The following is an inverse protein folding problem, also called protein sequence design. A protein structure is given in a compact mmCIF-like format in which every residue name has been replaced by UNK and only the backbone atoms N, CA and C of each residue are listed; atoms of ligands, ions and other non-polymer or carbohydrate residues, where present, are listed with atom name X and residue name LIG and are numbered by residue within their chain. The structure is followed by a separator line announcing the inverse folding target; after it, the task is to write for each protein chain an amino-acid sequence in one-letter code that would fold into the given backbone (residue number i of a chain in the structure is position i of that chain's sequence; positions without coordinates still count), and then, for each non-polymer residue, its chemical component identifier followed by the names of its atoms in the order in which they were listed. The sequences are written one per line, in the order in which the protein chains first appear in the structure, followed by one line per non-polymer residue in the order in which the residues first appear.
data_IF_367182081608
#
_entry.id   IF_367182081608
#
_cell.length_a   1.000
_cell.length_b   1.000
_cell.length_c   1.000
_cell.angle_alpha   90.00
_cell.angle_beta   90.00
_cell.angle_gamma   90.00
#
_symmetry.space_group_name_H-M   'P 1'
#
loop_
_entity.id
_entity.type
_entity.pdbx_description
1 polymer ?
#
# COMPACT_ATOMS: atom_id res chain seq x y z
N UNK A 1 -33.20 28.84 12.68
CA UNK A 1 -31.64 27.97 13.69
C UNK A 1 -31.10 27.66 12.56
N UNK A 2 -29.66 28.10 12.73
CA UNK A 2 -28.75 27.85 11.91
C UNK A 2 -28.45 26.98 11.68
N UNK A 3 -27.62 26.12 10.23
CA UNK A 3 -26.97 25.02 10.63
C UNK A 3 -25.48 25.06 10.47
N UNK A 4 -24.71 24.98 11.55
CA UNK A 4 -23.46 26.02 11.60
C UNK A 4 -22.11 24.95 10.69
N UNK A 5 -22.72 23.73 10.90
CA UNK A 5 -21.52 22.54 10.48
C UNK A 5 -22.12 21.43 8.93
N UNK A 6 -21.59 21.53 8.04
CA UNK A 6 -22.08 21.05 6.99
C UNK A 6 -21.95 19.35 7.59
N UNK A 7 -22.17 19.04 8.56
CA UNK A 7 -22.09 17.66 8.94
C UNK A 7 -23.76 17.07 9.11
N UNK A 8 -23.94 15.49 9.48
CA UNK A 8 -24.79 14.80 9.18
C UNK A 8 -25.51 15.31 10.84
N UNK A 9 -26.91 15.00 11.18
CA UNK A 9 -27.33 15.04 12.49
C UNK A 9 -27.17 14.24 13.56
N UNK A 10 -26.57 13.03 13.00
CA UNK A 10 -26.35 11.98 13.28
C UNK A 10 -24.77 11.94 13.74
N UNK A 11 -23.71 12.66 12.76
CA UNK A 11 -22.61 12.61 13.24
C UNK A 11 -22.20 13.52 14.47
N UNK A 12 -23.04 14.71 14.01
CA UNK A 12 -23.58 15.40 15.49
C UNK A 12 -23.92 15.12 17.14
N UNK A 13 -24.96 14.12 16.82
CA UNK A 13 -25.40 13.78 17.99
C UNK A 13 -24.41 12.73 18.64
N UNK A 14 -24.07 11.79 17.76
CA UNK A 14 -22.77 10.46 18.04
C UNK A 14 -21.56 11.36 18.48
N UNK A 15 -21.23 12.45 18.31
CA UNK A 15 -20.14 13.33 18.56
C UNK A 15 -20.37 13.81 20.19
N UNK A 16 -21.64 14.37 20.42
CA UNK A 16 -21.82 14.83 21.69
C UNK A 16 -22.76 13.32 22.76
N UNK A 17 -22.60 12.81 22.05
CA UNK A 17 -23.27 11.99 23.34
C UNK A 17 -21.63 10.91 23.85
N UNK A 18 -21.14 11.17 23.41
CA UNK A 18 -19.08 10.89 23.94
C UNK A 18 -18.32 11.55 23.23
N UNK A 19 -17.61 12.68 23.33
CA UNK A 19 -16.98 13.29 22.33
C UNK A 19 -15.33 12.41 22.85
N UNK A 20 -15.04 12.11 23.89
CA UNK A 20 -13.71 11.49 24.24
C UNK A 20 -13.59 10.35 23.70
N UNK A 21 -14.46 9.15 23.38
CA UNK A 21 -14.56 7.66 22.39
C UNK A 21 -14.81 8.14 21.06
N UNK A 22 -15.41 9.40 20.51
CA UNK A 22 -15.85 9.47 19.36
C UNK A 22 -14.34 9.84 18.16
N UNK A 23 -14.46 8.64 17.47
CA UNK A 23 -13.66 7.79 16.34
C UNK A 23 -12.04 7.57 17.01
N UNK A 24 -12.04 6.69 18.28
CA UNK A 24 -11.61 6.07 18.82
C UNK A 24 -11.49 4.89 17.72
N UNK A 25 -10.50 3.96 17.35
CA UNK A 25 -10.70 3.11 16.36
C UNK A 25 -11.04 2.07 17.97
N UNK A 26 -12.78 1.06 17.41
CA UNK A 26 -12.64 -0.12 18.10
C UNK A 26 -12.15 -1.01 17.83
N UNK A 27 -11.43 -2.09 18.74
CA UNK A 27 -10.75 -2.90 18.31
C UNK A 27 -11.39 -4.12 17.19
N UNK A 28 -12.85 -4.18 17.35
CA UNK A 28 -13.97 -4.80 16.74
C UNK A 28 -13.67 -4.90 15.47
N UNK A 29 -13.24 -3.77 14.63
CA UNK A 29 -13.13 -3.21 13.52
C UNK A 29 -11.58 -4.22 12.96
N UNK A 30 -11.52 -4.95 12.77
CA UNK A 30 -10.79 -5.74 12.13
C UNK A 30 -10.91 -5.31 10.89
N UNK A 31 -10.13 -5.12 10.01
CA UNK A 31 -10.51 -4.34 8.71
C UNK A 31 -10.47 -5.12 7.26
N UNK A 32 -10.57 -4.91 6.09
CA UNK A 32 -10.96 -6.06 4.77
C UNK A 32 -9.81 -7.52 5.44
N UNK A 33 -10.33 -8.42 5.47
CA UNK A 33 -9.38 -10.11 5.31
C UNK A 33 -8.24 -9.86 4.40
N UNK A 34 -7.47 -10.71 4.68
CA UNK A 34 -6.40 -10.20 3.72
C UNK A 34 -6.07 -11.65 2.92
N UNK A 35 -6.19 -11.61 0.82
CA UNK A 35 -6.48 -12.47 0.68
C UNK A 35 -5.63 -14.02 0.22
N UNK A 36 -4.55 -13.86 1.66
CA UNK A 36 -3.43 -14.82 1.43
C UNK A 36 -2.83 -14.66 3.59
N UNK A 37 -2.86 -15.49 3.60
CA UNK A 37 -2.57 -15.88 4.83
C UNK A 37 -1.11 -15.75 5.16
N UNK A 38 -0.45 -15.09 6.21
CA UNK A 38 1.54 -15.21 6.01
C UNK A 38 1.82 -16.47 6.06
N UNK A 39 1.35 -17.76 5.75
CA UNK A 39 2.00 -18.83 5.55
C UNK A 39 2.40 -18.56 3.91
N UNK A 40 0.95 -18.35 3.58
CA UNK A 40 0.83 -18.36 1.93
C UNK A 40 1.99 -17.60 1.24
N UNK A 41 2.17 -16.53 1.58
CA UNK A 41 2.96 -15.41 1.53
C UNK A 41 4.50 -15.92 1.74
N UNK A 42 4.18 -16.73 2.44
CA UNK A 42 6.18 -17.36 2.90
C UNK A 42 6.01 -17.99 1.08
N UNK A 43 4.76 -19.09 0.92
CA UNK A 43 4.67 -20.18 0.35
C UNK A 43 5.44 -19.75 -1.00
N UNK A 44 4.24 -18.60 -1.47
CA UNK A 44 4.50 -18.06 -2.71
C UNK A 44 6.01 -17.39 -2.82
N UNK A 45 6.79 -16.49 -1.79
CA UNK A 45 7.76 -16.13 -1.84
C UNK A 45 9.11 -17.52 -2.07
N UNK A 46 8.74 -17.94 -1.47
CA UNK A 46 10.03 -19.52 -1.38
C UNK A 46 9.75 -20.00 -2.90
N UNK A 47 8.66 -20.57 -3.89
CA UNK A 47 8.59 -21.12 -4.57
C UNK A 47 9.25 -20.45 -5.50
N UNK A 48 8.48 -19.01 -6.06
CA UNK A 48 8.68 -18.04 -6.56
C UNK A 48 10.13 -17.33 -6.83
N UNK A 49 10.89 -17.45 -5.89
CA UNK A 49 12.48 -17.26 -5.64
C UNK A 49 13.50 -18.79 -5.70
N UNK A 50 12.81 -19.96 -6.30
CA UNK A 50 13.54 -21.14 -6.30
C UNK A 50 12.78 -22.09 -7.47
N UNK A 51 12.08 -21.55 -8.49
CA UNK A 51 11.66 -21.76 -9.55
C UNK A 51 11.67 -20.78 -10.53
N UNK A 52 11.40 -21.51 -12.24
CA UNK A 52 10.62 -20.32 -12.67
C UNK A 52 9.82 -20.40 -13.45
N UNK A 53 8.83 -21.42 -12.75
CA UNK A 53 7.38 -21.80 -12.80
C UNK A 53 6.13 -20.56 -12.99
N UNK A 54 5.34 -20.46 -13.91
CA UNK A 54 4.47 -19.50 -13.83
C UNK A 54 3.62 -19.13 -12.55
N UNK A 55 3.04 -18.25 -12.58
CA UNK A 55 1.94 -17.53 -11.57
C UNK A 55 0.87 -18.47 -11.37
N UNK A 56 0.47 -18.93 -12.43
CA UNK A 56 -0.42 -20.01 -12.49
C UNK A 56 0.04 -21.30 -12.30
N UNK A 57 1.26 -21.50 -12.63
CA UNK A 57 1.29 -22.83 -11.79
C UNK A 57 1.71 -22.91 -10.46
N UNK A 58 1.84 -21.55 -9.53
CA UNK A 58 2.02 -21.47 -7.88
C UNK A 58 1.08 -21.38 -7.61
N UNK A 59 -0.36 -20.82 -8.04
CA UNK A 59 -1.57 -21.04 -7.54
C UNK A 59 -2.01 -22.01 -7.18
N UNK A 60 -1.78 -23.02 -8.92
CA UNK A 60 -2.09 -23.85 -8.56
C UNK A 60 -1.69 -25.00 -7.51
N UNK A 61 -0.44 -24.93 -7.42
CA UNK A 61 0.40 -25.69 -6.63
C UNK A 61 0.13 -25.30 -5.10
N UNK A 62 -0.20 -24.24 -4.51
CA UNK A 62 -0.50 -23.63 -3.20
C UNK A 62 -2.04 -23.35 -3.08
N UNK A 63 -2.52 -23.35 -3.84
CA UNK A 63 -3.78 -23.25 -4.05
C UNK A 63 -4.74 -21.86 -3.82
N UNK A 64 -4.17 -21.25 -4.40
CA UNK A 64 -3.80 -19.46 -3.66
C UNK A 64 -4.43 -18.76 -4.83
N UNK A 65 -5.19 -17.72 -5.26
CA UNK A 65 -5.83 -16.37 -5.99
C UNK A 65 -4.63 -15.16 -5.49
N UNK A 66 -3.26 -15.80 -5.84
CA UNK A 66 -2.38 -14.39 -5.23
C UNK A 66 -2.39 -13.54 -6.79
N UNK A 67 -2.20 -12.34 -7.06
CA UNK A 67 -2.54 -11.36 -8.21
C UNK A 67 -1.25 -11.78 -9.23
N UNK A 68 -1.49 -11.23 -10.05
CA UNK A 68 0.33 -11.95 -11.17
C UNK A 68 1.28 -11.15 -10.49
N UNK A 69 1.09 -9.58 -10.03
CA UNK A 69 1.82 -8.45 -9.70
C UNK A 69 3.39 -8.56 -8.44
N UNK A 70 2.41 -9.86 -7.93
CA UNK A 70 3.34 -9.67 -6.31
C UNK A 70 4.16 -10.49 -6.79
N UNK A 71 4.31 -12.38 -7.80
CA UNK A 71 5.41 -12.86 -8.09
C UNK A 71 6.35 -12.32 -8.84
N UNK A 72 6.49 -11.61 -9.75
CA UNK A 72 7.50 -10.67 -10.49
C UNK A 72 8.66 -10.34 -9.58
N UNK A 73 7.91 -9.84 -8.90
CA UNK A 73 8.50 -8.25 -7.69
C UNK A 73 9.49 -9.90 -6.46
N UNK A 74 8.93 -10.38 -6.31
CA UNK A 74 9.31 -12.11 -5.22
C UNK A 74 10.64 -12.52 -5.92
N UNK A 75 10.04 -13.02 -7.39
CA UNK A 75 11.36 -13.68 -8.16
C UNK A 75 12.63 -13.06 -8.41
N UNK A 76 12.35 -11.27 -8.31
CA UNK A 76 13.30 -10.74 -8.41
C UNK A 76 13.95 -10.25 -6.91
N UNK A 77 13.81 -10.61 -6.08
CA UNK A 77 14.06 -9.98 -4.47
C UNK A 77 15.91 -10.15 -4.49
N UNK A 78 16.42 -11.23 -5.49
CA UNK A 78 17.73 -11.00 -5.32
C UNK A 78 18.51 -9.97 -6.29
N UNK A 79 17.88 -9.54 -7.09
CA UNK A 79 18.43 -7.45 -7.53
C UNK A 79 18.50 -6.78 -6.15
N UNK A 80 19.31 -6.07 -6.87
CA UNK A 80 19.06 -4.92 -6.03
C UNK A 80 18.06 -3.82 -6.59
N UNK A 81 16.72 -3.67 -5.69
CA UNK A 81 15.94 -3.23 -6.17
C UNK A 81 16.10 -1.66 -5.25
N UNK A 82 15.81 -0.56 -6.33
CA UNK A 82 15.61 0.48 -6.10
C UNK A 82 14.26 0.89 -5.64
N UNK A 83 14.01 1.55 -4.40
CA UNK A 83 12.70 1.86 -4.02
C UNK A 83 12.38 3.34 -4.56
N UNK A 84 11.48 3.92 -5.15
CA UNK A 84 11.24 4.95 -6.08
C UNK A 84 10.14 5.58 -5.50
N UNK A 85 10.32 6.70 -4.60
CA UNK A 85 9.27 7.87 -3.87
C UNK A 85 9.28 8.98 -4.30
N UNK A 86 8.28 9.88 -4.11
CA UNK A 86 8.37 11.43 -4.62
C UNK A 86 8.97 12.05 -3.67
N UNK A 87 9.70 13.57 -3.34
CA UNK A 87 9.88 14.02 -2.25
C UNK A 87 8.87 14.69 -2.02
N UNK A 88 7.39 14.51 -1.79
CA UNK A 88 6.79 14.65 -1.12
C UNK A 88 7.06 15.20 0.47
N UNK A 89 6.55 16.19 1.31
CA UNK A 89 7.17 16.56 2.51
C UNK A 89 6.43 15.17 3.76
N UNK A 90 5.39 14.43 3.89
CA UNK A 90 5.15 13.13 4.02
C UNK A 90 5.75 12.04 3.94
N UNK A 91 6.47 12.47 2.67
CA UNK A 91 7.45 10.77 2.35
C UNK A 91 8.91 11.37 2.95
N UNK A 92 9.65 12.79 2.88
CA UNK A 92 10.70 13.17 3.60
C UNK A 92 10.99 12.85 4.72
N UNK A 93 10.63 12.99 6.12
CA UNK A 93 10.53 12.34 7.39
C UNK A 93 11.82 11.42 7.69
N UNK A 94 12.37 12.19 8.86
CA UNK A 94 13.59 11.66 9.18
C UNK A 94 13.35 10.32 9.68
N UNK A 95 12.23 9.80 10.09
CA UNK A 95 11.75 8.33 10.54
C UNK A 95 11.65 7.86 9.67
N UNK A 96 11.27 8.17 8.67
CA UNK A 96 11.13 7.23 7.38
C UNK A 96 11.90 6.88 6.18
N UNK A 97 13.37 7.71 6.54
CA UNK A 97 14.62 7.82 5.95
C UNK A 97 15.40 6.32 6.65
N UNK A 98 15.45 6.53 8.18
CA UNK A 98 15.77 5.56 9.16
C UNK A 98 15.02 4.30 9.04
N UNK A 99 14.08 3.93 8.97
CA UNK A 99 13.14 3.10 8.37
C UNK A 99 13.84 2.04 7.36
N UNK A 100 14.16 3.45 6.23
CA UNK A 100 14.75 2.66 5.07
C UNK A 100 15.68 1.95 5.49
N UNK A 101 16.68 2.55 5.59
CA UNK A 101 18.47 1.93 6.24
C UNK A 101 18.32 1.13 7.09
N UNK A 102 17.02 0.77 8.14
CA UNK A 102 16.88 0.05 8.85
C UNK A 102 16.70 -1.17 8.12
N UNK A 103 16.01 -1.19 7.08
CA UNK A 103 15.67 -2.19 5.94
C UNK A 103 15.94 -2.66 5.40
N UNK A 104 17.09 -2.37 4.87
CA UNK A 104 18.28 -2.26 4.06
C UNK A 104 17.89 -1.61 2.51
N UNK A 105 16.51 -1.07 2.21
CA UNK A 105 16.11 -0.65 1.32
C UNK A 105 16.72 0.30 0.92
N UNK A 106 17.45 0.41 -0.73
CA UNK A 106 18.19 1.40 -1.48
C UNK A 106 16.82 2.40 -1.65
N UNK A 107 16.68 3.94 -1.47
CA UNK A 107 15.82 4.68 -2.21
C UNK A 107 16.64 5.34 -3.16
N UNK A 108 16.10 5.95 -4.12
CA UNK A 108 16.25 6.12 -5.29
C UNK A 108 16.57 7.93 -5.05
N UNK A 109 17.50 8.39 -4.92
CA UNK A 109 18.07 9.85 -5.26
C UNK A 109 17.05 10.81 -6.48
N UNK A 110 16.20 11.02 -6.18
CA UNK A 110 15.32 12.23 -6.79
C UNK A 110 14.94 13.51 -6.85
N UNK A 111 15.43 14.15 -8.00
CA UNK A 111 15.03 15.35 -8.40
C UNK A 111 13.65 16.13 -7.16
N UNK A 112 13.66 17.44 -6.69
CA UNK A 112 12.35 17.38 -6.54
C UNK A 112 11.48 18.29 -7.44
N UNK A 113 9.95 18.00 -7.19
CA UNK A 113 9.51 19.12 -8.48
C UNK A 113 9.40 18.65 -9.90
N UNK A 114 9.85 17.16 -10.00
CA UNK A 114 9.84 16.42 -11.23
C UNK A 114 8.70 15.22 -11.43
N UNK A 115 7.23 15.76 -11.86
CA UNK A 115 6.25 15.23 -11.74
C UNK A 115 6.13 14.74 -13.11
N UNK A 116 6.80 15.05 -14.52
CA UNK A 116 6.98 14.13 -15.40
C UNK A 116 7.80 13.07 -15.52
N UNK A 117 8.71 13.37 -14.78
CA UNK A 117 9.24 11.46 -14.45
C UNK A 117 8.77 10.91 -13.58
N UNK A 118 7.48 11.05 -12.91
CA UNK A 118 7.26 10.09 -11.78
C UNK A 118 6.16 9.02 -12.09
N UNK A 119 6.75 7.72 -12.92
CA UNK A 119 5.86 7.23 -13.24
C UNK A 119 4.53 6.83 -12.94
N UNK A 120 4.18 6.72 -11.39
CA UNK A 120 2.69 6.61 -11.01
C UNK A 120 2.13 7.72 -11.55
N UNK A 121 2.52 9.28 -11.31
CA UNK A 121 1.67 10.27 -12.55
C UNK A 121 1.50 10.19 -13.67
N UNK A 122 2.17 9.71 -14.29
CA UNK A 122 1.52 10.02 -15.84
C UNK A 122 0.94 8.14 -15.84
N UNK A 123 1.28 7.38 -14.90
CA UNK A 123 0.11 5.99 -14.63
C UNK A 123 -1.41 6.93 -14.10
N UNK A 124 -1.35 7.98 -13.74
CA UNK A 124 -2.96 8.28 -12.99
C UNK A 124 -3.18 9.50 -14.05
N UNK A 125 -2.50 9.94 -14.69
CA UNK A 125 -2.90 10.61 -16.50
C UNK A 125 -4.05 9.68 -17.24
N UNK A 126 -3.07 8.31 -16.97
CA UNK A 126 -3.80 7.17 -18.21
C UNK A 126 -4.74 6.89 -17.75
N UNK A 127 -5.22 7.19 -17.05
CA UNK A 127 -6.53 6.25 -15.39
C UNK A 127 -7.94 7.42 -15.60
N UNK A 128 -7.47 8.81 -15.72
CA UNK A 128 -8.44 9.92 -15.25
C UNK A 128 -9.51 9.69 -16.56
N UNK A 129 -8.98 9.50 -17.42
CA UNK A 129 -9.91 9.58 -18.49
C UNK A 129 -10.79 8.39 -18.49
N UNK A 130 -10.70 7.37 -18.08
CA UNK A 130 -11.51 6.45 -17.95
C UNK A 130 -12.33 5.91 -16.49
N UNK A 131 -11.87 7.08 -15.46
CA UNK A 131 -12.57 7.55 -14.22
C UNK A 131 -14.05 8.32 -14.17
N UNK A 132 -13.35 9.54 -15.06
CA UNK A 132 -14.36 10.32 -15.37
C UNK A 132 -14.99 10.44 -16.78
#
# INVERSE_FOLDING_TARGET
MPRPLKKSRSSIRRYLSDPVSYGQKHNEYSGRKRKASSRDERNVIRTASNSSTSLNEINAELGTDVYPFFVPFFRNRRRSLTFKQDNAVINSSNSLKNLFASKGIKVLDWPTCSPDLNPIENLWELFVPRVY
#
